data_IF_599367279174
#
_entry.id   IF_599367279174
#
_cell.length_a   1.000
_cell.length_b   1.000
_cell.length_c   1.000
_cell.angle_alpha   90.00
_cell.angle_beta   90.00
_cell.angle_gamma   90.00
#
_symmetry.space_group_name_H-M   'P 1'
#
loop_
_entity.id
_entity.type
_entity.pdbx_description
1 polymer ?
#
# COMPACT_ATOMS: atom_id res chain seq x y z
N UNK A 1 -4.55 29.85 -66.51
CA UNK A 1 -4.57 29.13 -65.15
C UNK A 1 -3.62 28.34 -64.46
N UNK A 2 -3.67 29.23 -63.02
CA UNK A 2 -2.50 28.50 -62.28
C UNK A 2 -2.95 27.59 -61.54
N UNK A 3 -1.36 26.13 -61.28
CA UNK A 3 -1.61 25.56 -60.32
C UNK A 3 -0.65 24.89 -59.84
N UNK A 4 -0.21 25.32 -58.48
CA UNK A 4 0.70 25.10 -57.54
C UNK A 4 1.60 23.66 -57.30
N UNK A 5 2.59 23.42 -57.73
CA UNK A 5 3.01 21.90 -56.59
C UNK A 5 2.90 21.70 -55.72
N UNK A 6 2.74 20.86 -54.94
CA UNK A 6 2.81 20.45 -52.89
C UNK A 6 3.68 19.46 -52.86
N UNK A 7 4.64 19.43 -52.08
CA UNK A 7 5.70 19.24 -52.11
C UNK A 7 5.24 18.06 -50.55
N UNK A 8 4.92 16.87 -50.70
CA UNK A 8 4.65 16.06 -49.53
C UNK A 8 6.29 15.40 -48.55
N UNK A 9 6.19 16.44 -47.55
CA UNK A 9 7.08 16.21 -46.54
C UNK A 9 6.90 15.25 -45.54
N UNK A 10 6.90 13.77 -46.16
CA UNK A 10 6.48 12.64 -44.93
C UNK A 10 7.89 13.04 -43.77
N UNK A 11 7.19 13.69 -42.25
CA UNK A 11 7.74 13.32 -41.29
C UNK A 11 7.90 12.07 -40.65
N UNK A 12 8.98 11.31 -40.92
CA UNK A 12 8.96 10.08 -40.27
C UNK A 12 9.47 10.22 -38.11
N UNK A 13 8.39 9.76 -37.61
CA UNK A 13 8.77 9.76 -35.78
C UNK A 13 9.73 9.19 -35.85
N UNK A 14 10.31 10.28 -34.69
CA UNK A 14 11.58 9.82 -34.15
C UNK A 14 10.71 9.22 -33.31
N UNK A 15 11.06 7.92 -32.77
CA UNK A 15 10.79 7.60 -31.83
C UNK A 15 11.91 7.46 -30.85
N UNK A 16 12.26 8.47 -29.75
CA UNK A 16 13.25 8.57 -28.79
C UNK A 16 12.78 7.38 -27.72
N UNK A 17 13.48 6.37 -27.79
CA UNK A 17 13.14 5.84 -27.07
C UNK A 17 14.06 6.34 -25.96
N UNK A 18 13.59 6.86 -24.71
CA UNK A 18 13.81 7.07 -23.40
C UNK A 18 14.00 6.03 -22.90
N UNK A 19 15.23 5.41 -22.64
CA UNK A 19 15.45 3.73 -21.77
C UNK A 19 15.11 4.47 -20.19
N UNK A 20 13.56 3.98 -19.42
CA UNK A 20 13.52 4.01 -18.53
C UNK A 20 14.77 2.84 -17.46
N UNK A 21 16.04 4.16 -17.31
CA UNK A 21 16.61 3.65 -16.14
C UNK A 21 16.19 3.13 -14.91
N UNK A 22 15.64 1.83 -14.71
CA UNK A 22 15.07 1.81 -13.36
C UNK A 22 16.13 1.88 -12.63
N UNK A 23 15.30 2.31 -11.38
CA UNK A 23 16.53 3.14 -10.28
C UNK A 23 17.16 1.60 -9.77
N UNK A 24 18.22 1.48 -9.63
CA UNK A 24 19.01 0.65 -8.77
C UNK A 24 18.52 0.29 -7.29
N UNK A 25 18.76 -0.73 -6.50
CA UNK A 25 18.55 -1.13 -5.02
C UNK A 25 19.07 0.30 -4.02
N UNK A 26 18.37 1.03 -3.25
CA UNK A 26 18.59 2.00 -2.68
C UNK A 26 19.53 1.93 -1.53
N UNK A 27 20.50 2.41 -1.49
CA UNK A 27 21.63 2.65 -0.38
C UNK A 27 21.47 3.38 0.89
N UNK A 28 20.87 4.10 0.60
CA UNK A 28 20.32 4.95 1.68
C UNK A 28 19.01 4.83 1.55
N UNK A 29 18.23 5.44 3.05
CA UNK A 29 16.82 5.94 2.72
C UNK A 29 16.29 7.04 2.10
N UNK A 30 15.42 6.79 1.47
CA UNK A 30 15.20 8.05 -0.15
C UNK A 30 14.73 9.31 0.51
N UNK A 31 15.14 10.24 0.57
CA UNK A 31 14.57 12.01 0.65
C UNK A 31 13.58 12.01 0.34
N UNK A 32 12.11 12.49 0.56
CA UNK A 32 11.44 12.81 -0.83
C UNK A 32 10.60 13.86 -0.19
N UNK A 33 11.32 15.10 -1.18
CA UNK A 33 10.62 16.62 -0.72
C UNK A 33 8.98 16.56 -0.81
N UNK A 34 8.03 16.68 0.52
CA UNK A 34 6.76 16.93 0.77
C UNK A 34 5.71 17.84 -0.17
N UNK A 35 6.97 18.73 -0.78
CA UNK A 35 6.10 19.92 -1.13
C UNK A 35 5.78 19.20 -2.71
N UNK A 36 7.02 18.31 -3.24
CA UNK A 36 6.60 18.11 -4.55
C UNK A 36 6.32 16.35 -4.64
N UNK A 37 6.25 15.89 -3.82
CA UNK A 37 5.89 14.45 -3.76
C UNK A 37 4.40 14.21 -4.31
N UNK A 38 4.31 13.00 -5.07
CA UNK A 38 2.71 12.41 -4.87
C UNK A 38 2.53 11.44 -4.03
N UNK A 39 1.48 11.48 -3.78
CA UNK A 39 0.59 10.10 -3.43
C UNK A 39 0.26 9.11 -4.46
N UNK A 40 0.04 7.56 -3.68
CA UNK A 40 0.28 6.58 -4.60
C UNK A 40 -0.16 5.49 -3.45
N UNK A 41 -2.13 4.86 -4.04
CA UNK A 41 -2.07 3.61 -3.60
C UNK A 41 -2.21 2.67 -4.89
N UNK A 42 -1.40 1.86 -4.43
CA UNK A 42 -1.30 0.44 -5.16
C UNK A 42 -1.26 -0.86 -4.75
N UNK A 43 -1.87 -1.65 -5.54
CA UNK A 43 -1.90 -3.35 -4.95
C UNK A 43 -0.39 -3.39 -5.44
N UNK A 44 0.16 -4.04 -5.00
CA UNK A 44 1.74 -5.28 -4.78
C UNK A 44 2.36 -6.03 -4.28
N UNK A 45 2.93 -6.98 -5.08
CA UNK A 45 3.58 -7.77 -4.25
C UNK A 45 4.94 -7.39 -3.87
N UNK A 46 4.94 -7.72 -2.99
CA UNK A 46 6.45 -7.69 -1.62
C UNK A 46 7.39 -8.21 -1.56
N UNK A 47 8.65 -7.68 -2.06
CA UNK A 47 9.68 -9.00 -1.23
C UNK A 47 10.91 -7.80 -0.37
N UNK A 48 10.25 -8.26 0.89
CA UNK A 48 11.51 -7.76 1.71
C UNK A 48 12.73 -7.79 1.26
N UNK A 49 13.71 -7.40 1.56
CA UNK A 49 15.12 -7.31 1.07
C UNK A 49 16.04 -7.68 2.55
N UNK A 50 15.96 -5.85 2.63
CA UNK A 50 17.25 -6.10 3.71
C UNK A 50 16.92 -4.73 4.35
N UNK A 51 17.91 -4.57 5.73
CA UNK A 51 18.12 -2.97 6.06
C UNK A 51 19.41 -1.66 5.48
N UNK A 52 18.45 -1.13 5.57
CA UNK A 52 19.43 0.10 4.93
C UNK A 52 20.39 0.82 6.33
N UNK A 53 21.34 1.59 6.11
CA UNK A 53 21.88 2.29 6.98
C UNK A 53 20.77 3.58 8.03
N UNK A 54 21.09 3.10 9.23
CA UNK A 54 20.80 4.31 10.01
C UNK A 54 20.74 5.40 9.37
N UNK A 55 19.51 6.69 10.44
CA UNK A 55 19.84 7.45 10.25
C UNK A 55 20.95 8.00 11.24
N UNK A 56 21.60 9.39 10.23
CA UNK A 56 22.61 9.69 11.22
C UNK A 56 22.46 10.49 12.66
N UNK A 57 20.77 10.98 12.98
CA UNK A 57 20.63 11.09 14.05
C UNK A 57 20.88 10.39 15.11
N UNK A 58 20.51 9.06 14.91
CA UNK A 58 20.16 7.96 16.08
C UNK A 58 21.67 7.89 16.51
N UNK A 59 22.96 8.48 15.86
CA UNK A 59 24.32 8.33 16.47
C UNK A 59 24.09 8.90 18.00
N UNK A 60 23.04 10.35 17.89
CA UNK A 60 22.99 11.01 19.23
C UNK A 60 22.13 10.61 20.10
N UNK A 61 22.82 11.09 21.66
CA UNK A 61 22.50 10.20 22.42
C UNK A 61 21.18 11.08 23.13
N UNK A 62 20.52 12.04 22.71
CA UNK A 62 19.50 12.90 23.10
C UNK A 62 18.34 11.89 21.98
N UNK A 63 19.05 11.11 20.93
CA UNK A 63 17.30 10.51 19.87
C UNK A 63 17.33 9.13 20.19
N UNK A 64 16.66 9.08 20.46
CA UNK A 64 15.55 7.64 20.69
C UNK A 64 15.39 7.10 19.43
N UNK A 65 16.16 6.17 18.65
CA UNK A 65 15.65 6.12 17.22
C UNK A 65 15.07 4.55 17.70
N UNK A 66 14.01 4.52 16.38
CA UNK A 66 13.28 3.04 16.83
C UNK A 66 14.37 1.84 15.92
N UNK A 67 14.62 1.12 16.91
CA UNK A 67 14.77 -0.40 15.97
C UNK A 67 13.85 -1.49 15.36
N UNK A 68 14.11 -2.13 14.68
CA UNK A 68 15.25 -1.90 13.62
C UNK A 68 15.50 -0.81 12.69
N UNK A 69 16.77 -0.59 11.64
CA UNK A 69 16.67 0.41 10.94
C UNK A 69 15.93 0.34 9.53
N UNK A 70 16.08 1.46 9.06
CA UNK A 70 15.15 1.41 7.49
C UNK A 70 15.43 -0.03 7.15
N UNK A 71 14.06 -0.08 6.27
CA UNK A 71 14.02 -1.11 5.09
C UNK A 71 13.56 -1.13 3.93
N UNK A 72 14.69 -1.81 2.66
CA UNK A 72 14.27 -1.91 1.61
C UNK A 72 13.48 -2.79 0.98
N UNK A 73 12.44 -2.56 -0.01
CA UNK A 73 11.77 -3.68 -0.46
C UNK A 73 12.41 -3.98 -2.08
N UNK A 74 11.37 -4.53 -2.55
CA UNK A 74 11.11 -5.00 -3.84
C UNK A 74 9.75 -5.26 -4.10
N UNK A 75 9.31 -4.49 -5.14
CA UNK A 75 7.76 -4.34 -5.29
C UNK A 75 7.48 -4.60 -6.42
N UNK A 76 6.98 -5.98 -7.15
CA UNK A 76 5.65 -5.88 -8.73
C UNK A 76 4.12 -5.37 -8.11
N UNK A 77 4.17 -4.13 -8.82
CA UNK A 77 2.55 -3.49 -9.09
C UNK A 77 1.74 -4.36 -9.85
N UNK A 78 0.49 -4.96 -8.86
CA UNK A 78 -0.35 -5.86 -9.66
C UNK A 78 -1.31 -4.42 -10.23
N UNK A 79 -1.78 -3.26 -9.40
CA UNK A 79 -2.44 -2.42 -10.13
C UNK A 79 -1.98 -0.88 -9.06
N UNK A 80 -2.61 -0.11 -9.49
CA UNK A 80 -2.68 1.51 -9.20
C UNK A 80 -3.80 2.14 -9.17
N UNK A 81 -4.62 2.39 -7.76
CA UNK A 81 -5.82 2.75 -7.37
C UNK A 81 -6.00 3.85 -7.55
N UNK A 82 -4.74 4.97 -7.34
CA UNK A 82 -4.67 5.90 -6.97
C UNK A 82 -3.58 6.72 -7.41
N UNK A 83 -3.37 7.74 -7.97
CA UNK A 83 -2.22 9.01 -8.26
C UNK A 83 -1.44 7.90 -9.72
N UNK A 84 -0.71 8.64 -9.67
CA UNK A 84 0.19 8.88 -11.13
C UNK A 84 0.80 7.19 -11.28
N UNK A 85 0.73 6.89 -12.36
CA UNK A 85 0.90 5.27 -12.86
C UNK A 85 3.08 5.19 -12.13
N UNK A 86 2.76 3.53 -11.37
CA UNK A 86 4.21 3.07 -11.06
C UNK A 86 4.77 2.52 -12.22
N UNK A 87 6.05 2.47 -11.93
CA UNK A 87 6.62 1.15 -12.85
C UNK A 87 6.48 0.47 -12.48
N UNK A 88 6.15 -0.90 -13.68
CA UNK A 88 5.98 -2.48 -13.12
C UNK A 88 6.93 -2.94 -12.16
N UNK A 89 7.99 -2.67 -12.00
CA UNK A 89 8.45 -2.69 -10.86
C UNK A 89 9.39 -1.61 -10.45
N UNK A 90 9.09 -1.12 -9.19
CA UNK A 90 9.99 -0.63 -8.10
C UNK A 90 10.99 -1.28 -7.01
N UNK A 91 11.71 0.02 -6.64
CA UNK A 91 12.54 -0.31 -5.50
C UNK A 91 11.74 0.96 -4.30
N UNK A 92 11.54 0.38 -3.00
CA UNK A 92 11.01 1.38 -1.99
C UNK A 92 11.66 0.90 -0.72
N UNK A 93 11.29 1.97 0.41
CA UNK A 93 11.76 1.98 1.06
C UNK A 93 10.66 2.75 2.44
N UNK A 94 10.93 1.42 3.30
CA UNK A 94 10.15 1.93 4.61
C UNK A 94 10.63 2.13 5.97
N UNK A 95 10.28 2.59 6.91
CA UNK A 95 10.81 2.03 8.89
C UNK A 95 9.32 1.17 9.08
N UNK A 96 9.96 0.34 9.90
CA UNK A 96 9.14 -0.29 10.74
C UNK A 96 9.66 -0.71 12.45
N UNK A 97 8.59 -0.72 13.38
CA UNK A 97 9.16 -1.79 14.97
C UNK A 97 9.01 -3.30 14.12
N UNK A 98 9.11 -3.75 13.36
CA UNK A 98 9.04 -5.05 13.23
C UNK A 98 10.46 -5.13 11.57
N UNK A 99 10.50 -4.47 11.33
CA UNK A 99 11.96 -4.28 10.18
C UNK A 99 11.20 -4.97 8.95
N UNK A 100 12.08 -6.13 8.29
CA UNK A 100 11.67 -7.22 7.02
C UNK A 100 10.65 -7.87 7.19
N UNK A 101 10.58 -8.09 8.77
CA UNK A 101 9.34 -9.15 8.43
C UNK A 101 8.04 -8.86 8.81
N UNK A 102 7.54 -7.41 8.68
CA UNK A 102 6.54 -6.53 8.44
C UNK A 102 6.25 -7.08 7.36
N UNK A 103 7.07 -6.75 6.30
CA UNK A 103 6.77 -7.04 4.98
C UNK A 103 7.10 -7.84 4.35
N UNK A 104 7.84 -9.52 4.38
CA UNK A 104 7.83 -10.38 4.57
C UNK A 104 7.27 -11.46 5.44
N UNK A 105 6.18 -11.31 6.04
CA UNK A 105 5.54 -12.28 6.75
C UNK A 105 5.16 -13.38 6.23
N UNK A 106 5.23 -14.55 6.89
CA UNK A 106 4.95 -15.69 5.37
C UNK A 106 3.17 -16.21 5.75
N UNK A 107 2.71 -15.25 7.45
CA UNK A 107 1.25 -15.37 7.82
C UNK A 107 0.55 -14.67 6.85
N UNK A 108 1.34 -13.89 5.84
CA UNK A 108 -0.39 -12.74 5.60
C UNK A 108 0.43 -12.95 4.07
N UNK A 109 -0.56 -13.00 3.28
CA UNK A 109 -0.53 -12.86 1.65
C UNK A 109 0.38 -11.79 0.91
N UNK A 110 0.96 -12.02 -0.52
CA UNK A 110 1.63 -11.43 -0.70
C UNK A 110 1.56 -10.08 -1.38
N UNK A 111 -0.21 -10.35 -2.16
CA UNK A 111 -0.50 -8.92 -2.92
C UNK A 111 -0.55 -8.41 -0.99
N UNK A 112 -0.21 -6.67 -1.27
CA UNK A 112 -0.44 -6.22 0.02
C UNK A 112 -1.18 -4.65 -1.06
N UNK A 113 -2.19 -3.90 -0.54
CA UNK A 113 -2.39 -2.38 -0.71
C UNK A 113 -1.15 -1.55 0.15
N UNK A 114 -0.78 -0.40 -0.59
CA UNK A 114 0.21 0.27 -0.19
C UNK A 114 0.12 2.09 -0.48
N UNK A 115 0.41 2.48 0.20
CA UNK A 115 0.10 4.23 0.40
C UNK A 115 1.58 4.37 0.22
N UNK A 116 2.08 5.02 -0.71
CA UNK A 116 2.98 5.44 -1.20
C UNK A 116 3.39 6.81 -1.41
N UNK A 117 4.63 7.29 -0.67
CA UNK A 117 4.95 8.85 -1.02
C UNK A 117 6.64 8.77 -2.12
N UNK A 118 6.30 9.38 -3.29
CA UNK A 118 7.20 9.28 -4.68
C UNK A 118 7.36 10.72 -5.48
N UNK A 119 8.28 10.92 -5.88
CA UNK A 119 8.79 12.01 -6.72
C UNK A 119 8.87 11.22 -8.27
N UNK A 120 8.50 10.18 -8.74
CA UNK A 120 8.60 9.58 -9.85
C UNK A 120 9.60 8.27 -9.94
N UNK A 121 10.90 8.83 -9.09
CA UNK A 121 12.32 7.72 -9.56
C UNK A 121 11.97 7.36 -7.88
N UNK A 122 12.10 7.86 -6.83
CA UNK A 122 12.07 7.40 -5.75
C UNK A 122 10.55 7.30 -5.11
N UNK A 123 10.95 5.76 -3.99
CA UNK A 123 9.47 5.37 -3.28
C UNK A 123 9.36 5.39 -2.17
N UNK A 124 9.27 5.70 -0.72
CA UNK A 124 8.77 5.40 0.39
C UNK A 124 7.39 4.93 0.51
N UNK A 125 7.23 3.84 1.40
CA UNK A 125 5.79 3.79 1.72
C UNK A 125 5.96 4.54 3.20
N UNK A 126 4.72 4.71 3.55
CA UNK A 126 4.63 5.89 4.84
C UNK A 126 4.37 4.22 5.87
N UNK A 127 5.10 4.88 7.27
CA UNK A 127 5.25 3.90 8.21
C UNK A 127 4.08 2.99 8.52
N UNK A 128 3.73 1.91 8.04
CA UNK A 128 2.76 1.41 8.53
C UNK A 128 1.29 1.55 7.50
N UNK A 129 1.70 2.37 6.17
CA UNK A 129 1.07 2.31 5.21
C UNK A 129 0.50 1.82 3.98
N UNK A 130 0.38 0.19 4.82
CA UNK A 130 -0.15 -0.93 4.12
C UNK A 130 -0.91 -1.87 4.67
N UNK A 131 -2.03 -2.81 4.01
CA UNK A 131 -2.91 -3.76 4.60
C UNK A 131 -2.54 -4.81 3.43
N UNK A 132 -2.68 -5.98 4.48
CA UNK A 132 -3.02 -7.64 3.61
C UNK A 132 -4.28 -7.55 2.85
N UNK A 133 -3.94 -8.22 2.01
CA UNK A 133 -5.50 -8.62 1.03
C UNK A 133 -5.10 -10.45 0.94
N UNK A 134 -6.60 -10.43 0.86
CA UNK A 134 -6.60 -11.97 0.51
C UNK A 134 -7.92 -12.01 -0.92
N UNK A 135 -7.82 -13.57 -1.10
CA UNK A 135 -8.38 -13.61 -2.56
C UNK A 135 -9.50 -14.44 -2.07
N UNK A 136 -10.23 -14.26 -2.89
CA UNK A 136 -11.62 -14.96 -2.98
C UNK A 136 -11.64 -16.15 -3.70
N UNK A 137 -12.44 -16.67 -3.84
CA UNK A 137 -12.64 -18.13 -4.82
C UNK A 137 -12.61 -17.26 -6.30
N UNK A 138 -12.92 -16.39 -6.90
CA UNK A 138 -13.16 -15.70 -8.21
C UNK A 138 -12.05 -15.51 -8.23
N UNK A 139 -11.13 -15.43 -7.70
CA UNK A 139 -9.82 -14.56 -7.58
C UNK A 139 -9.86 -12.82 -7.68
N UNK A 140 -10.63 -12.48 -7.24
CA UNK A 140 -11.17 -10.55 -6.54
C UNK A 140 -9.76 -10.87 -5.24
N UNK A 141 -9.32 -9.39 -4.90
CA UNK A 141 -9.01 -9.18 -4.02
C UNK A 141 -9.45 -8.09 -3.12
N UNK A 142 -9.36 -8.39 -1.49
CA UNK A 142 -10.14 -7.58 -0.65
C UNK A 142 -9.18 -7.52 0.58
N UNK A 143 -9.18 -6.04 1.05
CA UNK A 143 -8.41 -5.57 2.04
C UNK A 143 -9.61 -5.95 3.49
N UNK A 144 -8.84 -6.97 4.39
CA UNK A 144 -9.54 -7.54 5.34
C UNK A 144 -9.31 -6.41 6.53
N UNK A 145 -10.16 -6.04 6.86
CA UNK A 145 -10.68 -5.46 8.10
C UNK A 145 -9.96 -6.11 9.46
N UNK A 146 -8.60 -5.91 10.19
CA UNK A 146 -8.46 -6.34 11.34
C UNK A 146 -8.77 -5.69 12.82
N UNK A 147 -9.58 -4.29 12.76
CA UNK A 147 -9.92 -3.64 13.69
C UNK A 147 -11.18 -2.44 13.27
N UNK A 148 -12.00 -1.99 14.16
CA UNK A 148 -13.15 -1.51 14.08
C UNK A 148 -12.53 -0.13 13.54
N UNK A 149 -11.21 0.42 13.86
CA UNK A 149 -10.85 1.82 13.41
C UNK A 149 -10.98 1.52 12.08
N UNK A 150 -10.82 3.29 11.79
CA UNK A 150 -10.63 3.58 10.31
C UNK A 150 -9.41 3.79 9.89
N UNK A 151 -9.18 2.33 8.58
CA UNK A 151 -7.49 2.37 7.86
C UNK A 151 -6.93 4.33 8.30
N UNK A 152 -6.11 4.40 9.08
CA UNK A 152 -5.47 5.71 9.25
C UNK A 152 -4.72 6.16 7.95
N UNK A 153 -4.02 5.33 7.03
CA UNK A 153 -3.88 5.78 5.53
C UNK A 153 -4.20 5.96 4.26
N UNK A 154 -5.75 5.78 4.63
CA UNK A 154 -6.86 5.18 3.40
C UNK A 154 -7.96 6.71 3.88
N UNK A 155 -8.56 7.53 2.58
CA UNK A 155 -9.42 8.09 2.94
C UNK A 155 -10.81 7.48 3.66
N UNK A 156 -11.42 9.03 4.62
CA UNK A 156 -12.14 8.44 5.75
C UNK A 156 -13.72 7.62 4.96
N UNK A 157 -13.79 8.29 3.56
CA UNK A 157 -15.24 7.72 3.52
C UNK A 157 -14.93 6.19 2.72
N UNK A 158 -14.04 5.56 2.59
CA UNK A 158 -12.74 4.55 2.20
C UNK A 158 -13.99 3.21 2.87
N UNK A 159 -13.92 3.45 4.54
CA UNK A 159 -14.73 2.46 5.30
C UNK A 159 -16.29 2.28 5.14
N UNK A 160 -16.36 3.39 4.42
CA UNK A 160 -18.26 2.92 4.34
C UNK A 160 -18.35 2.22 3.05
N UNK A 161 -17.46 1.48 2.32
CA UNK A 161 -17.30 0.74 1.40
C UNK A 161 -17.60 -0.55 2.00
N UNK A 162 -16.94 -0.77 3.26
CA UNK A 162 -17.38 -2.28 3.98
C UNK A 162 -18.11 -3.00 4.22
N UNK A 163 -18.40 -4.09 3.80
CA UNK A 163 -18.85 -4.96 3.48
C UNK A 163 -18.56 -6.31 4.43
N UNK A 164 -19.48 -7.66 4.60
CA UNK A 164 -19.82 -8.86 5.24
C UNK A 164 -18.41 -9.59 4.48
N UNK A 165 -18.09 -10.37 4.98
CA UNK A 165 -17.54 -11.40 4.34
C UNK A 165 -18.24 -12.50 4.39
N UNK A 166 -18.78 -12.81 3.31
CA UNK A 166 -19.69 -14.11 3.20
C UNK A 166 -18.78 -15.47 1.97
N UNK A 167 -17.47 -14.99 1.55
CA UNK A 167 -16.98 -16.14 1.07
C UNK A 167 -15.97 -17.31 2.20
N UNK A 168 -16.59 -18.20 1.98
CA UNK A 168 -15.45 -19.05 2.92
C UNK A 168 -14.28 -19.02 2.99
N UNK A 169 -13.25 -19.03 1.30
CA UNK A 169 -12.43 -18.90 0.86
C UNK A 169 -11.42 -17.98 1.56
N UNK A 170 -11.72 -17.19 1.56
CA UNK A 170 -11.39 -15.61 1.93
C UNK A 170 -11.25 -15.56 3.18
N UNK A 171 -12.38 -15.81 3.96
CA UNK A 171 -12.63 -15.89 5.62
C UNK A 171 -11.44 -16.94 6.22
N UNK A 172 -11.60 -18.41 5.59
CA UNK A 172 -10.19 -19.04 5.57
C UNK A 172 -9.45 -18.48 5.52
N UNK A 173 -8.63 -17.52 4.56
CA UNK A 173 -6.96 -17.35 4.38
C UNK A 173 -6.83 -16.04 4.99
N UNK A 174 -7.88 -15.52 5.84
CA UNK A 174 -7.95 -14.28 7.17
C UNK A 174 -8.06 -14.73 8.37
N UNK A 175 -7.87 -16.18 8.71
CA UNK A 175 -8.00 -16.73 9.89
C UNK A 175 -6.86 -16.33 11.14
N UNK A 176 -7.18 -16.01 12.08
CA UNK A 176 -6.44 -15.95 13.07
C UNK A 176 -6.61 -17.18 14.24
N UNK A 177 -5.45 -17.57 14.42
CA UNK A 177 -5.41 -18.96 15.68
C UNK A 177 -5.72 -17.94 17.11
N UNK A 178 -7.01 -18.65 17.87
CA UNK A 178 -7.89 -18.56 18.85
C UNK A 178 -6.73 -17.62 19.93
N UNK A 179 -5.71 -18.23 20.42
CA UNK A 179 -4.74 -17.96 21.55
C UNK A 179 -4.21 -16.49 20.54
N UNK A 180 -3.76 -16.06 19.64
CA UNK A 180 -3.06 -14.75 18.93
C UNK A 180 -4.28 -14.12 19.10
N UNK A 181 -5.31 -14.34 18.63
CA UNK A 181 -6.61 -13.33 19.02
C UNK A 181 -6.83 -12.81 20.42
N UNK A 182 -6.69 -13.64 21.25
CA UNK A 182 -7.01 -13.36 22.44
C UNK A 182 -5.64 -12.58 23.31
N UNK A 183 -4.49 -12.95 22.57
CA UNK A 183 -3.63 -12.32 23.41
C UNK A 183 -2.99 -10.99 22.77
N UNK A 184 -3.19 -10.56 21.46
CA UNK A 184 -3.09 -9.74 20.88
C UNK A 184 -3.84 -8.36 20.69
N UNK A 185 -5.49 -9.18 20.19
CA UNK A 185 -6.39 -8.14 19.91
C UNK A 185 -7.14 -7.25 21.06
N UNK A 186 -7.19 -5.97 21.13
CA UNK A 186 -7.87 -5.29 22.06
C UNK A 186 -9.86 -5.68 22.15
N UNK A 187 -10.29 -5.24 23.51
CA UNK A 187 -11.23 -5.76 23.71
C UNK A 187 -12.65 -5.10 22.82
N UNK A 188 -12.00 -3.95 22.26
CA UNK A 188 -12.98 -3.44 21.27
C UNK A 188 -12.94 -3.23 19.74
N UNK A 189 -11.62 -4.35 19.36
CA UNK A 189 -11.72 -4.94 18.02
C UNK A 189 -12.63 -6.31 17.88
N UNK A 190 -13.24 -7.29 18.97
CA UNK A 190 -13.62 -8.39 19.61
C UNK A 190 -15.32 -8.24 18.39
N UNK A 191 -15.59 -6.73 18.15
CA UNK A 191 -16.98 -6.83 16.93
C UNK A 191 -16.85 -7.15 15.88
N UNK A 192 -15.18 -7.13 15.41
CA UNK A 192 -14.92 -7.14 13.91
C UNK A 192 -14.28 -8.48 13.68
N UNK A 193 -14.62 -9.56 15.10
CA UNK A 193 -14.54 -10.83 14.10
C UNK A 193 -15.94 -11.74 14.92
N UNK A 194 -15.71 -13.00 14.58
CA UNK A 194 -16.63 -14.00 14.80
C UNK A 194 -15.19 -14.89 15.02
N UNK A 195 -15.44 -15.76 16.12
CA UNK A 195 -14.81 -17.04 16.92
C UNK A 195 -15.52 -18.50 16.32
N UNK A 196 -14.61 -19.24 15.92
CA UNK A 196 -15.47 -20.84 15.34
C UNK A 196 -14.59 -21.48 16.06
N UNK A 197 -14.42 -22.37 16.65
CA UNK A 197 -13.52 -23.34 17.36
C UNK A 197 -12.38 -22.70 18.22
N UNK A 198 -10.79 -23.21 17.22
CA UNK A 198 -9.99 -22.78 17.93
C UNK A 198 -9.45 -21.87 16.84
N UNK A 199 -10.15 -20.98 16.05
CA UNK A 199 -9.78 -19.42 15.43
C UNK A 199 -10.73 -18.45 15.09
N UNK A 200 -10.15 -17.30 15.30
CA UNK A 200 -11.20 -15.93 14.86
C UNK A 200 -11.09 -15.45 13.32
N UNK A 201 -12.32 -15.39 13.04
CA UNK A 201 -12.32 -14.66 11.79
C UNK A 201 -12.38 -13.10 11.39
N UNK A 202 -12.09 -12.26 10.14
CA UNK A 202 -12.95 -11.52 10.41
C UNK A 202 -14.08 -11.37 9.72
N UNK A 203 -15.00 -10.56 10.36
CA UNK A 203 -16.46 -10.09 9.97
C UNK A 203 -16.18 -9.49 8.48
N UNK A 204 -15.57 -8.50 8.39
CA UNK A 204 -15.77 -7.01 7.23
C UNK A 204 -14.56 -7.06 6.33
N UNK A 205 -14.43 -6.96 5.13
CA UNK A 205 -14.12 -6.50 4.35
C UNK A 205 -14.46 -5.49 3.70
N UNK A 206 -13.37 -4.74 2.61
CA UNK A 206 -13.39 -3.85 1.31
C UNK A 206 -12.65 -4.64 0.00
N UNK A 207 -13.56 -4.76 -0.78
CA UNK A 207 -13.33 -4.97 -2.40
C UNK A 207 -12.64 -4.36 -2.91
N UNK A 208 -11.43 -4.72 -2.90
CA UNK A 208 -10.17 -3.58 -4.13
C UNK A 208 -11.00 -3.16 -5.43
N UNK A 209 -11.87 -3.55 -6.12
CA UNK A 209 -12.88 -3.29 -7.29
C UNK A 209 -13.52 -1.81 -6.76
N UNK A 210 -14.16 -2.02 -5.55
CA UNK A 210 -15.20 -1.26 -5.28
C UNK A 210 -14.40 -0.02 -4.49
N UNK A 211 -13.25 -0.07 -3.65
CA UNK A 211 -11.81 0.95 -3.61
C UNK A 211 -11.67 1.84 -4.57
N UNK A 212 -11.48 1.02 -5.90
CA UNK A 212 -10.82 1.61 -7.01
C UNK A 212 -11.90 2.69 -7.53
N UNK A 213 -12.85 2.15 -7.81
CA UNK A 213 -14.32 2.89 -8.31
C UNK A 213 -14.80 4.01 -7.32
N UNK A 214 -14.01 4.19 -6.54
CA UNK A 214 -14.63 5.25 -5.20
C UNK A 214 -13.36 6.21 -5.37
N UNK A 215 -12.33 5.39 -5.12
CA UNK A 215 -11.15 6.32 -5.63
C UNK A 215 -11.32 7.40 -7.02
N UNK A 216 -11.48 6.71 -7.97
CA UNK A 216 -11.72 7.17 -9.47
C UNK A 216 -12.69 8.63 -9.27
N UNK A 217 -13.18 8.64 -8.56
CA UNK A 217 -14.15 10.17 -8.53
C UNK A 217 -13.47 10.98 -7.28
N UNK A 218 -12.35 10.68 -6.67
CA UNK A 218 -11.80 11.40 -5.68
C UNK A 218 -10.73 12.10 -6.27
N UNK A 219 -10.39 13.59 -6.55
CA UNK A 219 -9.78 14.27 -7.80
C UNK A 219 -7.92 14.21 -6.89
N UNK A 220 -8.35 14.47 -5.47
CA UNK A 220 -7.30 14.29 -4.95
C UNK A 220 -7.63 13.77 -3.33
N UNK A 221 -6.27 12.88 -2.97
CA UNK A 221 -6.12 12.45 -1.61
C UNK A 221 -6.04 13.73 -0.84
N UNK A 222 -6.96 13.97 0.18
CA UNK A 222 -6.37 14.88 1.03
C UNK A 222 -4.59 14.92 1.75
N UNK A 223 -3.98 16.10 2.22
CA UNK A 223 -2.98 15.75 2.25
C UNK A 223 -2.88 15.25 3.68
N UNK A 224 -3.78 15.39 4.34
CA UNK A 224 -4.52 14.84 5.53
C UNK A 224 -5.27 13.53 5.86
N UNK A 225 -4.81 12.40 5.86
CA UNK A 225 -5.95 11.19 5.36
C UNK A 225 -6.35 10.70 6.67
N UNK A 226 -6.00 11.31 8.18
CA UNK A 226 -6.67 11.11 9.49
C UNK A 226 -8.31 11.42 9.20
N UNK A 227 -9.03 10.00 9.23
CA UNK A 227 -10.07 10.12 10.11
C UNK A 227 -10.30 10.65 11.64
N UNK A 228 -11.53 11.77 11.77
CA UNK A 228 -11.57 11.60 13.59
C UNK A 228 -12.26 10.80 13.50
N UNK A 229 -12.19 9.95 14.60
CA UNK A 229 -13.67 9.52 15.14
C UNK A 229 -15.12 9.54 14.92
N UNK A 230 -15.65 8.70 14.10
CA UNK A 230 -16.80 9.34 14.13
C UNK A 230 -17.40 9.21 15.48
N UNK A 231 -18.19 10.37 16.48
CA UNK A 231 -18.24 10.42 18.03
C UNK A 231 -19.47 8.85 17.79
N UNK A 232 -19.65 8.20 18.37
CA UNK A 232 -20.54 7.05 18.77
C UNK A 232 -21.78 8.01 19.05
N UNK A 233 -22.81 7.46 18.01
CA UNK A 233 -24.35 8.02 18.35
C UNK A 233 -25.12 7.17 18.73
#
# INVERSE_FOLDING_TARGET
>A
MRRTALIRRTLAPVLLAAGLAHAGPPTAFPEIDAATATYRLAVVELEAQGELPQFAECKMPEVLCMDPAPTWFRARVLDTLHGPSLPPRFHGATTSHYGPMQMASPQYGKPRLMLLMSDGDRHVMLRYANGFLAEDRQGFLHLVLVNSRPVWWLPCGAMDLKEPIHDAALARASRTPLEHYREYMADEDRAEYRVRGHHAYPRHSIPMAKLAAWLARQPDLPANLQCKPQAAG
#
